data_IF_278038884383
#
_entry.id   IF_278038884383
#
_cell.length_a   1.000
_cell.length_b   1.000
_cell.length_c   1.000
_cell.angle_alpha   90.00
_cell.angle_beta   90.00
_cell.angle_gamma   90.00
#
_symmetry.space_group_name_H-M   'P 1'
#
loop_
_entity.id
_entity.type
_entity.pdbx_description
1 polymer ?
#
# COMPACT_ATOMS: atom_id res chain seq x y z
N UNK A 1 5.28 -1.33 5.29
CA UNK A 1 3.73 -1.58 5.14
C UNK A 1 3.50 -3.55 5.54
N UNK A 2 4.26 -4.52 5.29
CA UNK A 2 4.41 -5.30 4.98
C UNK A 2 3.90 -6.14 6.82
N UNK A 3 5.33 -5.62 7.32
CA UNK A 3 5.18 -6.26 8.77
C UNK A 3 3.99 -5.43 9.86
N UNK A 4 3.38 -4.11 9.07
CA UNK A 4 2.48 -3.42 9.69
C UNK A 4 0.88 -4.67 9.33
N UNK A 5 0.82 -4.75 8.08
CA UNK A 5 -0.27 -5.88 8.03
C UNK A 5 0.03 -7.15 8.71
N UNK A 6 0.94 -7.80 9.13
CA UNK A 6 1.22 -9.02 9.97
C UNK A 6 0.94 -8.40 11.42
N UNK A 7 1.16 -7.19 11.96
CA UNK A 7 1.05 -6.80 13.21
C UNK A 7 -0.47 -6.30 13.75
N UNK A 8 -1.25 -5.79 12.38
CA UNK A 8 -2.24 -5.67 12.70
C UNK A 8 -3.29 -6.93 12.82
N UNK A 9 -3.17 -7.85 12.00
CA UNK A 9 -3.82 -9.20 11.63
C UNK A 9 -3.55 -10.17 12.70
N UNK A 10 -2.04 -9.89 13.07
CA UNK A 10 -2.36 -11.14 15.01
C UNK A 10 -2.87 -10.35 15.89
N UNK A 11 -2.97 -9.24 16.09
CA UNK A 11 -3.52 -8.21 16.95
C UNK A 11 -5.26 -8.08 16.84
N UNK A 12 -5.92 -8.43 15.83
CA UNK A 12 -7.55 -8.40 15.74
C UNK A 12 -7.78 -7.03 15.36
N UNK A 13 -6.65 -6.23 14.82
CA UNK A 13 -6.93 -4.86 14.74
C UNK A 13 -7.90 -4.54 13.20
N UNK A 14 -8.92 -3.78 12.81
CA UNK A 14 -9.22 -3.65 11.79
C UNK A 14 -8.32 -2.37 10.92
N UNK A 15 -7.90 -2.51 9.95
CA UNK A 15 -7.53 -1.44 8.96
C UNK A 15 -8.84 -0.95 8.02
N UNK A 16 -8.95 0.22 7.90
CA UNK A 16 -10.11 0.92 7.59
C UNK A 16 -9.29 1.36 6.09
N UNK A 17 -8.07 2.11 6.13
CA UNK A 17 -7.36 2.93 4.66
C UNK A 17 -6.03 2.56 4.59
N UNK A 18 -5.05 2.26 3.50
CA UNK A 18 -4.35 2.26 3.45
C UNK A 18 -3.90 3.54 2.15
N UNK A 19 -2.97 4.33 2.50
CA UNK A 19 -2.68 5.48 1.83
C UNK A 19 -1.07 5.02 1.63
N UNK A 20 -0.84 4.82 -0.01
CA UNK A 20 0.09 5.03 -0.65
C UNK A 20 0.59 6.02 -1.40
N UNK A 21 2.01 6.19 -0.98
CA UNK A 21 2.52 7.76 -1.37
C UNK A 21 3.97 6.94 -2.29
N UNK A 22 3.74 7.90 -3.43
CA UNK A 22 5.00 7.38 -4.41
C UNK A 22 6.28 7.99 -4.68
N UNK A 23 6.38 8.87 -3.91
CA UNK A 23 7.41 9.44 -3.76
C UNK A 23 8.70 8.89 -3.41
N UNK A 24 9.04 7.39 -3.30
CA UNK A 24 9.93 6.97 -3.27
C UNK A 24 9.56 5.50 -4.50
N UNK A 25 8.61 5.66 -5.36
CA UNK A 25 8.32 4.71 -6.32
C UNK A 25 9.75 4.71 -7.12
N UNK A 26 10.24 3.06 -7.69
CA UNK A 26 11.37 2.80 -8.32
C UNK A 26 11.37 3.83 -10.00
N UNK A 27 12.71 4.43 -10.07
CA UNK A 27 13.02 4.90 -11.65
C UNK A 27 12.50 4.35 -12.75
N UNK A 28 12.59 2.63 -12.06
CA UNK A 28 12.16 1.76 -13.24
C UNK A 28 10.48 1.59 -12.79
N UNK A 29 9.64 1.47 -14.11
CA UNK A 29 8.11 1.93 -13.91
C UNK A 29 7.52 0.59 -13.84
N UNK A 30 8.45 -0.44 -13.96
CA UNK A 30 7.99 -1.76 -14.35
C UNK A 30 8.11 -2.49 -12.83
N UNK A 31 9.14 -2.24 -12.47
CA UNK A 31 9.12 -2.64 -10.68
C UNK A 31 8.10 -1.45 -9.67
N UNK A 32 7.60 -0.87 -10.18
CA UNK A 32 6.80 0.64 -9.06
C UNK A 32 5.85 -0.18 -9.73
N UNK A 33 5.39 -0.55 -10.73
CA UNK A 33 4.24 -1.10 -10.85
C UNK A 33 3.98 -2.30 -10.41
N UNK A 34 4.82 -3.19 -10.43
CA UNK A 34 4.56 -4.56 -9.76
C UNK A 34 4.55 -3.85 -8.32
N UNK A 35 5.59 -3.35 -7.94
CA UNK A 35 4.98 -3.15 -6.44
C UNK A 35 3.63 -2.66 -5.73
N UNK A 36 3.90 -1.53 -6.66
CA UNK A 36 2.12 -1.61 -6.38
C UNK A 36 1.19 -2.56 -6.63
N UNK A 37 0.72 -3.37 -7.15
CA UNK A 37 0.08 -4.14 -7.55
C UNK A 37 0.11 -5.45 -6.63
N UNK A 38 1.66 -5.58 -6.54
CA UNK A 38 1.72 -6.25 -4.76
C UNK A 38 1.35 -5.75 -3.55
N UNK A 39 1.03 -4.64 -3.64
CA UNK A 39 0.47 -4.36 -2.33
C UNK A 39 -0.64 -4.16 -2.03
N UNK A 40 -1.78 -3.83 -3.38
CA UNK A 40 -3.11 -3.92 -3.86
C UNK A 40 -3.41 -5.03 -3.28
N UNK A 41 -2.89 -6.44 -3.98
CA UNK A 41 -3.23 -7.42 -3.82
C UNK A 41 -3.18 -8.05 -2.59
N UNK A 42 -1.96 -7.38 -1.76
CA UNK A 42 -1.97 -8.04 -0.20
C UNK A 42 -3.19 -7.15 0.79
N UNK A 43 -3.25 -6.02 0.30
CA UNK A 43 -4.36 -5.38 0.98
C UNK A 43 -5.33 -6.50 0.77
N UNK A 44 -5.95 -6.25 -0.22
CA UNK A 44 -7.22 -7.29 -0.36
C UNK A 44 -7.53 -8.42 0.15
N UNK A 45 -6.30 -9.24 0.25
CA UNK A 45 -6.35 -10.29 0.67
C UNK A 45 -6.50 -10.62 1.95
N UNK A 46 -5.87 -9.42 2.79
CA UNK A 46 -5.73 -9.73 4.36
C UNK A 46 -6.58 -8.75 4.90
N UNK A 47 -7.25 -7.50 4.28
CA UNK A 47 -8.16 -6.84 4.85
C UNK A 47 -9.07 -6.13 3.44
N UNK A 48 -9.96 -7.09 3.13
CA UNK A 48 -10.87 -6.99 2.16
C UNK A 48 -12.06 -5.30 2.24
N UNK A 49 -12.41 -5.24 2.88
CA UNK A 49 -12.91 -3.83 3.21
C UNK A 49 -11.69 -2.52 3.03
N UNK A 50 -10.69 -2.90 3.35
CA UNK A 50 -9.87 -1.44 3.58
C UNK A 50 -10.19 -1.15 2.25
N UNK A 51 -9.97 0.38 1.86
CA UNK A 51 -9.88 1.18 1.00
C UNK A 51 -8.21 1.37 1.04
N UNK A 52 -8.12 1.69 -0.29
CA UNK A 52 -6.79 2.11 -0.97
C UNK A 52 -7.02 3.75 -2.00
N UNK A 53 -5.92 4.16 -1.75
CA UNK A 53 -5.91 5.49 -1.03
C UNK A 53 -4.08 5.78 -1.97
N UNK A 54 -3.99 6.99 -2.71
CA UNK A 54 -3.06 7.30 -3.34
C UNK A 54 -2.80 8.49 -3.10
N UNK A 55 -1.54 9.15 -2.99
CA UNK A 55 -1.12 10.34 -2.84
C UNK A 55 -0.44 10.72 -4.40
N UNK A 56 -1.15 11.59 -4.63
CA UNK A 56 -0.43 12.23 -6.20
C UNK A 56 1.43 12.35 -6.28
N UNK A 57 1.75 12.16 -6.94
CA UNK A 57 3.64 12.63 -7.13
C UNK A 57 3.30 13.93 -6.83
N UNK A 58 2.93 15.02 -5.58
CA UNK A 58 3.40 16.35 -5.99
C UNK A 58 4.90 16.20 -6.61
N UNK A 59 4.97 17.54 -7.65
CA UNK A 59 6.17 18.32 -8.03
C UNK A 59 6.85 18.82 -7.18
N UNK A 60 7.82 18.25 -6.37
CA UNK A 60 8.63 18.91 -5.18
C UNK A 60 9.26 20.33 -5.75
N UNK A 61 8.36 21.28 -5.27
CA UNK A 61 8.94 22.67 -5.25
C UNK A 61 10.36 22.93 -5.12
#
# INVERSE_FOLDING_TARGET
TLLSFAALKQYGIRLHSLVFNHIHDSSDECVAQDSLNYLQCRLKGSFPEAEWLELDKTDAV
#
